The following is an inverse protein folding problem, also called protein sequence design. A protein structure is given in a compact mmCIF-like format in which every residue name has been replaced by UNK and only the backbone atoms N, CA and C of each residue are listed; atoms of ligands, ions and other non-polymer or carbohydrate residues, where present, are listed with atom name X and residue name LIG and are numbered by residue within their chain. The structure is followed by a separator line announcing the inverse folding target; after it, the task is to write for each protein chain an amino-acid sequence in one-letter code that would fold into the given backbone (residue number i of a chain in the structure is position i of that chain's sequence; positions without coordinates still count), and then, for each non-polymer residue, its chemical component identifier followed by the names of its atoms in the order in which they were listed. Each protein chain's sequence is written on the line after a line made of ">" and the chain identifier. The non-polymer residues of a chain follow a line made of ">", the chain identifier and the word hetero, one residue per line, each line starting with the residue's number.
data_IF_648042097279
#
_entry.id   IF_648042097279
#
_cell.length_a   1.000
_cell.length_b   1.000
_cell.length_c   1.000
_cell.angle_alpha   90.00
_cell.angle_beta   90.00
_cell.angle_gamma   90.00
#
_symmetry.space_group_name_H-M   'P 1'
#
loop_
_entity.id
_entity.type
_entity.pdbx_description
1 polymer ?
#
# COMPACT_ATOMS: atom_id res chain seq x y z
N UNK A 1 -20.35 6.25 -16.67
CA UNK A 1 -20.82 5.28 -16.12
C UNK A 1 -21.75 4.54 -16.72
N UNK A 2 -22.28 3.55 -17.38
CA UNK A 2 -22.88 2.78 -17.86
C UNK A 2 -22.27 2.73 -19.38
N UNK A 3 -20.62 2.77 -19.76
CA UNK A 3 -20.17 2.92 -20.86
C UNK A 3 -19.77 1.84 -20.80
N UNK A 4 -18.62 1.10 -20.19
CA UNK A 4 -18.46 -0.23 -19.75
C UNK A 4 -18.77 -0.70 -18.82
N UNK A 5 -18.59 -2.30 -18.83
CA UNK A 5 -19.12 -3.42 -17.90
C UNK A 5 -17.88 -2.93 -16.57
N UNK A 6 -18.69 -3.21 -15.43
CA UNK A 6 -17.66 -3.06 -13.89
C UNK A 6 -16.84 -4.61 -13.77
N UNK A 7 -16.12 -4.84 -13.59
CA UNK A 7 -15.11 -5.57 -12.83
C UNK A 7 -15.26 -5.71 -11.48
N UNK A 8 -15.79 -5.85 -10.58
CA UNK A 8 -15.79 -6.13 -8.66
C UNK A 8 -14.04 -6.09 -8.63
N UNK A 9 -13.38 -4.88 -7.75
CA UNK A 9 -12.25 -4.20 -7.14
C UNK A 9 -11.20 -4.06 -8.29
N UNK A 10 -12.02 -3.81 -9.80
CA UNK A 10 -10.92 -2.78 -10.60
C UNK A 10 -11.26 -1.65 -10.91
N UNK A 11 -9.92 -1.14 -10.96
CA UNK A 11 -10.21 0.45 -11.17
C UNK A 11 -10.55 0.84 -13.07
N UNK A 12 -11.07 -0.31 -12.92
CA UNK A 12 -11.71 -0.43 -14.90
C UNK A 12 -10.86 0.03 -15.59
N UNK A 13 -11.46 0.82 -16.96
CA UNK A 13 -10.76 0.78 -17.94
C UNK A 13 -10.22 2.21 -18.07
N UNK A 14 -9.08 2.76 -18.81
CA UNK A 14 -8.34 3.93 -18.57
C UNK A 14 -9.94 5.20 -18.91
N UNK A 15 -9.69 6.20 -18.58
CA UNK A 15 -10.51 7.29 -18.87
C UNK A 15 -9.85 7.85 -19.92
N UNK A 16 -11.32 8.39 -21.50
CA UNK A 16 -11.10 9.09 -22.25
C UNK A 16 -9.87 9.91 -22.26
N UNK A 17 -8.46 9.45 -23.43
CA UNK A 17 -7.70 10.65 -23.47
C UNK A 17 -6.34 10.08 -22.20
N UNK A 18 -6.63 9.33 -21.43
CA UNK A 18 -5.59 8.86 -20.73
C UNK A 18 -4.95 8.14 -21.31
N UNK A 19 -3.61 7.92 -20.84
CA UNK A 19 -2.44 6.84 -21.87
C UNK A 19 -1.70 6.23 -20.60
N UNK A 20 -2.92 5.16 -19.65
CA UNK A 20 -1.44 4.15 -18.75
C UNK A 20 -0.98 3.22 -19.90
N UNK A 21 -0.06 2.96 -19.34
CA UNK A 21 1.72 1.68 -19.44
C UNK A 21 1.46 1.20 -18.54
N UNK A 22 1.96 -0.25 -18.66
CA UNK A 22 2.61 -1.25 -17.90
C UNK A 22 4.33 -0.75 -18.16
N UNK A 23 5.28 -1.07 -17.01
CA UNK A 23 6.31 -1.36 -17.39
C UNK A 23 6.74 -2.14 -16.59
N UNK A 24 7.99 -2.86 -17.09
CA UNK A 24 8.66 -3.91 -16.48
C UNK A 24 9.50 -3.20 -15.40
N UNK A 25 10.65 -3.75 -14.98
CA UNK A 25 11.38 -3.28 -13.40
C UNK A 25 12.81 -2.38 -14.48
N UNK A 26 12.92 -3.04 -15.92
CA UNK A 26 13.72 -2.09 -16.60
C UNK A 26 13.21 -1.32 -17.85
N UNK A 27 11.74 -0.74 -17.43
CA UNK A 27 11.10 0.34 -18.15
C UNK A 27 10.83 -0.13 -19.36
N UNK A 28 10.69 -1.63 -19.88
CA UNK A 28 9.98 -1.71 -20.72
C UNK A 28 8.77 -1.83 -21.24
N UNK A 29 7.78 -1.19 -21.82
CA UNK A 29 6.63 -1.41 -22.13
C UNK A 29 5.67 -2.65 -22.04
N UNK A 30 5.53 -3.57 -21.13
CA UNK A 30 4.06 -4.35 -21.04
C UNK A 30 2.88 -4.11 -21.85
N UNK A 31 2.88 -5.46 -23.14
CA UNK A 31 1.96 -5.05 -24.33
C UNK A 31 0.78 -6.56 -23.41
N UNK A 32 -0.94 -6.06 -23.64
CA UNK A 32 -1.67 -6.85 -23.81
C UNK A 32 -1.75 -7.07 -21.72
N UNK A 33 -1.92 -8.91 -21.66
CA UNK A 33 -2.30 -8.99 -19.90
C UNK A 33 -0.76 -8.78 -19.57
N UNK A 34 -1.01 -8.42 -18.19
CA UNK A 34 0.75 -8.57 -17.14
C UNK A 34 0.35 -7.74 -16.72
N UNK A 35 1.05 -7.96 -15.75
CA UNK A 35 1.67 -7.16 -14.04
C UNK A 35 2.96 -6.01 -14.16
N UNK A 36 2.96 -5.30 -14.26
CA UNK A 36 4.13 -3.93 -13.69
C UNK A 36 3.77 -2.75 -12.90
N UNK A 37 5.02 -1.72 -13.48
CA UNK A 37 4.90 -0.46 -12.59
C UNK A 37 3.75 0.13 -13.22
N UNK A 38 2.72 1.05 -13.10
CA UNK A 38 1.86 2.31 -14.09
C UNK A 38 2.36 3.20 -14.16
N UNK A 39 2.77 3.68 -15.08
CA UNK A 39 3.08 4.95 -16.04
C UNK A 39 2.29 5.14 -16.72
N UNK A 40 1.99 6.91 -16.85
CA UNK A 40 0.95 7.69 -17.82
C UNK A 40 2.56 7.87 -18.95
N UNK A 41 1.93 7.62 -20.96
CA UNK A 41 2.33 7.90 -21.87
C UNK A 41 2.70 9.16 -22.20
N UNK A 42 1.85 9.82 -22.01
CA UNK A 42 1.71 11.79 -22.05
C UNK A 42 0.60 12.14 -20.99
N UNK A 43 0.71 13.20 -20.72
CA UNK A 43 0.32 14.37 -20.49
C UNK A 43 -1.18 14.86 -20.98
N UNK A 44 -1.78 14.89 -19.26
CA UNK A 44 -3.31 14.97 -19.78
C UNK A 44 -3.78 16.27 -18.71
N UNK A 45 -4.74 16.39 -18.71
CA UNK A 45 -5.46 18.14 -18.57
C UNK A 45 -5.07 18.28 -17.25
N UNK A 46 -5.38 16.93 -16.15
CA UNK A 46 -5.01 16.76 -14.68
C UNK A 46 -3.91 16.87 -14.33
N UNK A 47 -3.09 16.22 -14.77
CA UNK A 47 -1.56 16.39 -14.43
C UNK A 47 -1.14 17.68 -13.61
N UNK A 48 -0.52 17.52 -12.68
CA UNK A 48 0.38 18.07 -11.67
C UNK A 48 1.16 18.56 -12.53
N UNK A 49 1.35 20.00 -12.66
CA UNK A 49 2.56 20.76 -13.14
C UNK A 49 4.01 21.20 -12.67
N UNK A 50 4.07 21.16 -11.36
CA UNK A 50 4.81 20.90 -10.20
C UNK A 50 4.83 21.16 -9.09
N UNK A 51 5.49 20.89 -8.26
CA UNK A 51 5.27 21.25 -7.07
C UNK A 51 6.15 23.09 -6.35
N UNK A 52 4.98 23.53 -6.09
CA UNK A 52 5.28 25.39 -5.33
C UNK A 52 6.66 25.14 -4.60
N UNK A 53 7.62 26.13 -5.30
CA UNK A 53 8.81 26.60 -4.74
C UNK A 53 9.65 25.42 -5.02
N UNK A 54 9.81 23.80 -5.78
CA UNK A 54 10.46 23.14 -5.88
C UNK A 54 9.47 22.36 -7.13
N UNK A 55 10.27 22.85 -7.93
CA UNK A 55 10.00 21.99 -9.54
C UNK A 55 10.84 20.85 -9.49
N UNK A 56 12.69 20.91 -9.27
CA UNK A 56 13.32 19.32 -9.15
C UNK A 56 12.78 19.02 -8.33
N UNK A 57 11.64 18.41 -7.57
CA UNK A 57 10.90 17.71 -6.59
C UNK A 57 10.09 16.66 -7.44
N UNK A 58 9.55 17.55 -8.49
CA UNK A 58 8.32 17.34 -9.39
C UNK A 58 9.13 16.37 -10.24
N UNK A 59 10.31 16.85 -11.22
CA UNK A 59 10.51 15.75 -12.19
C UNK A 59 11.66 14.37 -10.98
N UNK A 60 12.02 14.73 -9.93
CA UNK A 60 12.69 13.55 -9.17
C UNK A 60 11.86 12.40 -9.15
N UNK A 61 10.49 13.09 -8.36
CA UNK A 61 9.65 11.98 -8.17
C UNK A 61 8.30 11.21 -8.72
N UNK A 62 8.61 12.00 -10.23
CA UNK A 62 7.55 11.24 -11.40
C UNK A 62 8.38 11.48 -12.80
N UNK A 63 9.63 11.35 -13.27
CA UNK A 63 10.02 11.30 -14.36
C UNK A 63 11.47 10.68 -14.12
N UNK A 64 12.27 10.86 -13.40
CA UNK A 64 13.55 10.25 -12.76
C UNK A 64 13.86 8.35 -12.47
N UNK A 65 12.55 7.94 -12.82
CA UNK A 65 12.83 6.22 -12.50
C UNK A 65 12.75 5.99 -14.03
N UNK A 66 11.76 6.60 -15.31
CA UNK A 66 11.44 5.84 -16.58
C UNK A 66 11.23 6.89 -17.30
N UNK A 67 12.73 6.93 -18.77
CA UNK A 67 12.31 7.67 -19.37
C UNK A 67 11.13 8.13 -20.10
N UNK A 68 10.56 9.54 -20.47
CA UNK A 68 9.73 9.14 -21.32
C UNK A 68 8.01 9.17 -20.80
N UNK A 69 8.13 8.72 -19.63
CA UNK A 69 6.86 8.80 -19.18
C UNK A 69 6.34 9.19 -17.83
N UNK A 70 5.37 9.31 -17.02
CA UNK A 70 5.08 9.75 -15.62
C UNK A 70 5.07 8.90 -14.79
N UNK A 71 5.65 8.16 -13.98
CA UNK A 71 5.42 7.44 -13.05
C UNK A 71 4.41 7.78 -11.72
N UNK A 72 3.66 6.51 -11.53
CA UNK A 72 2.36 6.91 -10.65
C UNK A 72 3.00 6.59 -9.35
N UNK A 73 3.84 5.66 -9.09
CA UNK A 73 4.55 4.98 -7.85
C UNK A 73 4.11 3.76 -7.68
N UNK A 74 2.80 3.53 -8.46
CA UNK A 74 1.82 1.90 -8.45
C UNK A 74 2.02 1.20 -8.87
N UNK A 75 1.62 -0.22 -7.94
CA UNK A 75 2.10 -1.36 -9.33
C UNK A 75 0.69 -1.91 -9.36
N UNK A 76 0.32 -2.79 -10.89
CA UNK A 76 -0.54 -2.83 -11.09
C UNK A 76 -0.59 -3.78 -11.74
N UNK A 77 -1.79 -4.77 -12.02
CA UNK A 77 -2.19 -5.31 -12.98
C UNK A 77 -3.67 -5.13 -14.18
N UNK A 78 -3.14 -5.82 -15.47
CA UNK A 78 -3.64 -5.48 -16.20
C UNK A 78 -4.65 -7.09 -16.64
N UNK A 79 -5.61 -7.40 -17.41
CA UNK A 79 -6.11 -8.55 -17.70
C UNK A 79 -6.05 -8.60 -19.25
N UNK A 80 -6.33 -9.59 -19.55
CA UNK A 80 -6.80 -9.74 -21.43
C UNK A 80 -8.01 -8.70 -21.73
N UNK A 81 -8.75 -8.02 -21.29
CA UNK A 81 -9.81 -7.43 -21.64
C UNK A 81 -9.54 -6.05 -21.30
N UNK A 82 -8.02 -5.50 -20.73
CA UNK A 82 -7.61 -4.10 -20.59
C UNK A 82 -8.41 -3.48 -19.20
N UNK A 83 -8.81 -4.13 -18.39
CA UNK A 83 -9.23 -3.97 -17.30
C UNK A 83 -7.44 -3.71 -16.21
N UNK A 84 -7.72 -3.10 -15.79
CA UNK A 84 -6.67 -2.38 -14.29
C UNK A 84 -7.20 -2.57 -13.02
N UNK A 85 -6.17 -3.58 -12.46
CA UNK A 85 -6.27 -3.84 -10.85
C UNK A 85 -4.73 -3.02 -9.99
N UNK A 86 -5.10 -2.36 -9.15
CA UNK A 86 -3.95 -1.28 -8.00
C UNK A 86 -3.47 -2.34 -7.15
N UNK A 87 -2.22 -2.95 -7.00
CA UNK A 87 -1.59 -4.00 -6.34
C UNK A 87 -1.09 -3.50 -5.07
N UNK A 88 -1.43 -1.74 -5.31
CA UNK A 88 -0.89 -1.49 -3.92
C UNK A 88 0.69 -0.29 -4.58
N UNK A 89 1.29 0.24 -3.64
CA UNK A 89 2.31 1.07 -3.79
C UNK A 89 3.55 0.49 -4.20
N UNK A 90 4.74 1.03 -5.11
CA UNK A 90 5.56 0.42 -5.36
C UNK A 90 6.58 -0.21 -4.29
N UNK A 91 6.63 1.25 -3.58
CA UNK A 91 7.73 1.55 -2.44
C UNK A 91 7.21 0.60 -0.59
N UNK A 92 5.59 0.40 -1.23
CA UNK A 92 5.18 -0.32 0.18
C UNK A 92 5.25 -1.95 -0.42
N UNK A 93 5.47 -2.62 -1.29
CA UNK A 93 6.30 -3.86 -1.39
C UNK A 93 7.23 -4.53 -0.35
N UNK A 94 6.61 -5.79 0.76
CA UNK A 94 7.83 -5.74 1.38
C UNK A 94 8.03 -7.37 1.02
N UNK A 95 9.65 -6.85 0.80
CA UNK A 95 10.76 -8.42 0.42
C UNK A 95 11.15 -9.27 2.03
N UNK A 96 10.15 -10.66 1.73
CA UNK A 96 9.98 -11.26 2.92
C UNK A 96 10.85 -12.90 1.97
N UNK A 97 12.02 -12.90 2.42
CA UNK A 97 13.09 -14.19 2.14
C UNK A 97 12.86 -14.26 0.81
N UNK A 98 12.71 -13.06 0.03
CA UNK A 98 12.91 -13.10 -1.57
C UNK A 98 11.61 -13.01 -1.91
N UNK A 99 10.60 -12.82 -1.61
CA UNK A 99 9.27 -12.84 -2.51
C UNK A 99 8.57 -11.44 -2.17
N UNK A 100 8.34 -10.98 -2.94
CA UNK A 100 7.59 -9.43 -3.01
C UNK A 100 6.11 -9.65 -2.79
N UNK A 101 5.55 -9.22 -1.51
CA UNK A 101 4.29 -9.45 -1.02
C UNK A 101 3.91 -7.85 -1.43
N UNK A 102 2.61 -7.46 -1.69
CA UNK A 102 1.86 -6.23 -1.38
C UNK A 102 1.16 -6.31 -0.26
N UNK A 103 1.46 -5.15 0.34
CA UNK A 103 0.74 -4.68 1.71
C UNK A 103 -0.69 -4.62 1.64
N UNK A 104 -1.30 -4.01 0.22
CA UNK A 104 -2.26 -4.24 0.41
C UNK A 104 -3.19 -5.26 -0.07
N UNK A 105 -2.76 -6.84 -0.34
CA UNK A 105 -3.37 -7.85 -0.20
C UNK A 105 -3.40 -8.47 0.92
N UNK A 106 -2.17 -8.14 2.10
CA UNK A 106 -2.75 -8.66 3.31
C UNK A 106 -3.35 -7.56 4.32
N UNK A 107 -3.40 -6.62 4.05
CA UNK A 107 -4.69 -5.58 4.49
C UNK A 107 -5.78 -5.91 3.73
N UNK A 108 -6.33 -6.51 2.28
CA UNK A 108 -7.49 -6.63 2.23
C UNK A 108 -7.54 -8.49 2.90
N UNK A 109 -7.05 -9.29 2.96
CA UNK A 109 -6.79 -10.26 3.71
C UNK A 109 -7.26 -10.56 5.26
N UNK A 110 -7.04 -9.41 5.85
CA UNK A 110 -7.02 -9.39 7.48
C UNK A 110 -8.07 -8.71 7.59
N UNK A 111 -9.28 -7.70 6.65
CA UNK A 111 -10.12 -6.94 6.51
C UNK A 111 -11.29 -7.97 6.39
N UNK A 112 -10.98 -8.87 5.40
CA UNK A 112 -12.20 -9.62 5.39
C UNK A 112 -12.60 -10.65 6.91
N UNK A 113 -12.28 -10.49 7.27
CA UNK A 113 -12.44 -10.80 8.74
C UNK A 113 -13.34 -10.46 9.44
N UNK A 114 -14.28 -10.90 10.15
CA UNK A 114 -15.74 -10.50 10.47
C UNK A 114 -14.97 -9.11 11.73
N UNK A 115 -14.06 -9.33 12.21
CA UNK A 115 -14.02 -8.53 13.31
C UNK A 115 -12.84 -7.53 13.64
N UNK A 116 -12.69 -7.54 12.44
CA UNK A 116 -11.68 -6.75 11.37
C UNK A 116 -12.20 -5.27 10.69
N UNK A 117 -12.26 -4.21 11.66
CA UNK A 117 -12.70 -3.02 11.03
C UNK A 117 -11.77 -2.51 10.06
N UNK A 118 -10.34 -2.48 10.16
CA UNK A 118 -9.07 -1.76 9.32
C UNK A 118 -8.16 -2.53 9.63
N UNK A 119 -7.06 -2.92 9.01
CA UNK A 119 -5.41 -2.68 8.22
C UNK A 119 -4.63 -1.59 8.11
N UNK A 120 -3.89 -1.71 8.49
CA UNK A 120 -2.40 -1.38 8.01
C UNK A 120 -1.01 -2.49 7.79
N UNK A 121 -0.43 -2.71 7.06
CA UNK A 121 0.60 -3.39 7.04
C UNK A 121 1.73 -2.43 6.41
N UNK A 122 3.20 -3.36 7.39
CA UNK A 122 4.50 -2.41 6.81
C UNK A 122 5.00 -3.54 6.84
N UNK A 123 6.58 -3.22 6.44
CA UNK A 123 7.49 -4.61 6.58
C UNK A 123 8.80 -3.45 7.50
N UNK A 124 9.08 -4.43 8.17
CA UNK A 124 9.98 -3.84 8.97
C UNK A 124 11.53 -5.04 8.84
N UNK A 125 12.49 -4.39 9.36
CA UNK A 125 14.15 -4.84 9.19
C UNK A 125 14.00 -6.57 10.28
N UNK A 126 14.23 -7.71 9.39
CA UNK A 126 14.31 -9.00 10.12
C UNK A 126 15.67 -9.36 9.63
N UNK A 127 16.45 -9.81 10.89
CA UNK A 127 17.96 -10.36 10.38
C UNK A 127 17.82 -11.41 9.14
N UNK A 128 16.69 -12.77 9.26
CA UNK A 128 17.26 -13.90 8.36
C UNK A 128 16.58 -13.42 7.03
N UNK A 129 15.30 -13.30 7.01
CA UNK A 129 14.32 -12.79 5.85
C UNK A 129 14.22 -11.50 5.66
N UNK A 130 15.10 -10.32 5.41
CA UNK A 130 15.27 -9.41 5.30
C UNK A 130 14.61 -8.17 5.86
N UNK A 131 13.12 -8.54 5.32
CA UNK A 131 11.72 -7.99 6.06
C UNK A 131 10.88 -9.04 6.50
N UNK A 132 10.64 -8.40 7.75
CA UNK A 132 9.49 -9.00 8.49
C UNK A 132 8.02 -8.18 8.22
N UNK A 133 6.75 -9.07 8.21
CA UNK A 133 5.51 -8.21 8.26
C UNK A 133 4.95 -8.16 9.80
N UNK A 134 4.94 -6.86 9.72
CA UNK A 134 4.04 -6.03 10.90
C UNK A 134 2.75 -5.11 10.30
N UNK A 135 1.79 -6.41 11.07
CA UNK A 135 0.25 -5.56 10.81
C UNK A 135 -0.34 -4.97 12.33
N UNK A 136 -0.86 -3.79 12.08
CA UNK A 136 -2.05 -2.86 12.91
C UNK A 136 -3.31 -2.84 12.40
N UNK A 137 -3.78 -3.72 13.45
CA UNK A 137 -5.35 -4.23 13.20
C UNK A 137 -5.82 -3.40 14.05
N UNK A 138 -6.63 -2.18 13.49
CA UNK A 138 -8.14 -1.83 14.51
C UNK A 138 -8.99 -2.70 14.60
N UNK A 139 -10.09 -2.85 14.96
CA UNK A 139 -11.06 -4.14 15.70
C UNK A 139 -12.71 -3.40 15.44
N UNK A 140 -13.21 -3.72 14.98
CA UNK A 140 -15.06 -3.42 15.32
C UNK A 140 -15.11 -3.09 16.63
N UNK A 141 -16.10 -2.19 16.61
CA UNK A 141 -16.67 -2.09 18.09
C UNK A 141 -17.09 -3.10 18.93
N UNK A 142 -16.80 -2.83 20.12
CA UNK A 142 -17.28 -4.10 21.62
C UNK A 142 -16.49 -5.56 20.92
N UNK A 143 -15.17 -5.82 20.40
CA UNK A 143 -14.31 -6.63 20.28
C UNK A 143 -13.12 -6.26 20.73
N UNK A 144 -12.35 -7.39 21.29
CA UNK A 144 -11.11 -7.18 21.99
C UNK A 144 -10.30 -8.10 21.58
N UNK A 145 -9.15 -7.56 21.20
CA UNK A 145 -7.92 -8.53 20.73
C UNK A 145 -7.47 -9.87 21.86
N UNK A 146 -7.54 -10.81 21.37
CA UNK A 146 -6.95 -12.19 21.70
C UNK A 146 -6.06 -13.09 21.23
N UNK A 147 -5.52 -13.73 21.42
CA UNK A 147 -4.31 -14.47 20.94
C UNK A 147 -5.60 -15.64 19.97
N UNK A 148 -6.79 -16.10 20.51
CA UNK A 148 -7.24 -16.73 19.61
C UNK A 148 -7.49 -15.88 18.42
N UNK A 149 -8.11 -15.00 18.13
CA UNK A 149 -8.11 -13.91 17.05
C UNK A 149 -7.26 -13.46 16.52
N UNK A 150 -6.01 -13.56 17.00
CA UNK A 150 -4.55 -13.60 16.65
C UNK A 150 -4.48 -14.57 15.52
N UNK A 151 -4.36 -15.70 16.10
CA UNK A 151 -4.29 -16.69 15.53
C UNK A 151 -5.34 -17.04 14.11
N UNK A 152 -6.82 -16.95 14.25
CA UNK A 152 -7.56 -16.82 13.44
C UNK A 152 -7.07 -16.03 11.86
N UNK A 153 -6.62 -14.45 12.42
CA UNK A 153 -5.75 -13.72 11.62
C UNK A 153 -5.23 -14.22 10.86
N UNK A 154 -4.10 -14.72 11.72
CA UNK A 154 -2.68 -15.34 10.71
C UNK A 154 -3.24 -16.57 9.83
N UNK A 155 -4.15 -17.60 10.00
CA UNK A 155 -4.78 -18.28 9.09
C UNK A 155 -5.46 -17.74 8.25
N UNK A 156 -6.06 -16.81 8.76
CA UNK A 156 -6.90 -16.07 7.17
C UNK A 156 -6.05 -15.66 5.98
N UNK A 157 -4.96 -14.57 6.61
CA UNK A 157 -3.82 -13.88 5.86
C UNK A 157 -3.26 -15.96 4.68
N UNK A 158 -2.71 -16.54 6.08
CA UNK A 158 -2.13 -17.77 5.49
C UNK A 158 -2.89 -18.80 4.30
N UNK A 159 -4.25 -18.61 4.05
CA UNK A 159 -5.30 -19.44 3.23
C UNK A 159 -5.73 -18.72 2.34
N UNK A 160 -5.90 -17.53 2.30
CA UNK A 160 -5.99 -16.13 1.10
C UNK A 160 -4.80 -16.19 0.52
N UNK A 161 -3.41 -15.51 0.74
CA UNK A 161 -2.36 -15.40 0.04
C UNK A 161 -1.45 -16.50 -0.25
N UNK A 162 -0.75 -16.98 1.27
CA UNK A 162 -0.12 -18.27 1.61
C UNK A 162 0.81 -17.73 2.79
N UNK A 163 1.44 -18.89 3.35
CA UNK A 163 2.11 -18.88 4.44
C UNK A 163 3.18 -17.87 4.67
N UNK A 164 3.80 -17.79 3.17
CA UNK A 164 5.28 -16.66 3.58
C UNK A 164 4.55 -15.06 3.74
N UNK A 165 3.12 -14.93 3.88
CA UNK A 165 2.47 -13.97 4.07
C UNK A 165 1.97 -13.87 4.98
N UNK A 166 1.74 -14.08 6.15
CA UNK A 166 1.61 -14.17 7.59
C UNK A 166 2.30 -13.17 8.34
N UNK A 167 1.70 -12.05 8.92
CA UNK A 167 2.58 -11.19 9.75
C UNK A 167 3.10 -11.76 10.83
N UNK A 168 4.17 -11.16 10.89
CA UNK A 168 4.90 -11.97 12.37
C UNK A 168 4.54 -11.49 13.56
N UNK A 169 3.91 -10.17 13.64
CA UNK A 169 3.60 -9.00 14.52
C UNK A 169 1.91 -8.83 13.94
N UNK A 170 1.11 -9.16 14.87
CA UNK A 170 -0.25 -8.39 14.92
C UNK A 170 -0.26 -6.92 16.36
N UNK A 171 -0.36 -6.00 16.05
CA UNK A 171 -0.39 -4.96 16.86
C UNK A 171 -2.03 -4.36 17.01
N UNK A 172 -2.74 -4.91 18.23
CA UNK A 172 -3.97 -4.26 18.06
C UNK A 172 -3.91 -2.54 18.45
N UNK A 173 -4.66 -1.99 17.09
CA UNK A 173 -4.69 -0.70 17.16
C UNK A 173 -5.94 -0.09 17.15
N UNK A 174 -5.85 0.89 18.70
CA UNK A 174 -7.50 1.88 18.95
C UNK A 174 -7.40 2.71 17.31
N UNK A 175 -7.19 3.22 16.82
CA UNK A 175 -6.93 4.00 15.75
C UNK A 175 -5.77 3.88 14.98
N UNK A 176 -5.85 3.96 13.21
CA UNK A 176 -4.77 3.94 12.55
C UNK A 176 -3.93 5.57 12.20
N UNK A 177 -2.70 5.95 12.45
CA UNK A 177 -2.19 7.65 12.27
C UNK A 177 -2.71 8.02 10.44
N UNK A 178 -3.73 8.79 10.38
CA UNK A 178 -4.46 9.28 9.43
C UNK A 178 -3.66 10.53 9.06
N UNK A 179 -3.44 10.85 7.91
CA UNK A 179 -3.93 12.70 7.22
C UNK A 179 -5.66 13.20 7.50
N UNK A 180 -6.05 14.46 8.01
CA UNK A 180 -6.96 15.29 7.34
C UNK A 180 -7.81 14.26 6.22
N UNK A 181 -7.58 14.30 5.23
CA UNK A 181 -7.94 13.24 4.51
C UNK A 181 -8.28 12.28 4.53
N UNK A 182 -7.85 11.19 5.57
CA UNK A 182 -8.22 9.74 6.04
C UNK A 182 -6.77 8.94 5.39
N UNK A 183 -5.73 9.38 4.59
CA UNK A 183 -4.72 8.49 4.08
C UNK A 183 -3.74 7.84 5.53
N UNK A 184 -3.74 6.92 5.41
CA UNK A 184 -2.75 6.18 6.34
C UNK A 184 -1.16 6.55 5.99
N UNK A 185 -0.59 6.76 7.19
CA UNK A 185 0.71 7.55 6.86
C UNK A 185 1.44 6.27 7.09
N UNK A 186 1.28 5.42 6.70
CA UNK A 186 2.30 3.90 6.54
C UNK A 186 4.06 4.48 6.90
N UNK A 187 4.20 5.76 7.09
CA UNK A 187 5.69 5.62 6.84
C UNK A 187 6.37 5.84 8.31
N UNK A 188 4.76 6.36 9.64
CA UNK A 188 4.96 6.31 10.72
C UNK A 188 5.20 4.61 11.29
N UNK A 189 3.89 4.41 10.56
CA UNK A 189 3.99 3.05 10.98
C UNK A 189 5.03 2.01 10.97
N UNK A 190 5.66 1.97 9.82
CA UNK A 190 7.01 1.55 9.55
C UNK A 190 8.15 2.02 10.37
N UNK A 191 8.29 3.23 11.07
CA UNK A 191 9.51 3.78 12.15
C UNK A 191 8.45 3.31 13.08
N UNK A 192 8.28 2.71 13.93
CA UNK A 192 7.35 2.42 15.09
C UNK A 192 7.54 0.70 15.07
N UNK A 193 7.41 0.13 13.85
CA UNK A 193 7.68 -1.40 13.37
C UNK A 193 9.33 -1.20 13.45
N UNK A 194 9.94 -0.90 13.41
CA UNK A 194 11.07 -0.87 13.05
C UNK A 194 11.91 -0.62 14.73
N UNK A 195 10.95 0.13 15.76
CA UNK A 195 11.50 0.86 17.33
C UNK A 195 12.48 2.18 16.57
N UNK A 196 12.23 2.43 15.39
CA UNK A 196 13.08 4.11 14.83
C UNK A 196 11.81 5.10 15.69
N UNK A 197 11.53 5.27 16.70
CA UNK A 197 10.62 6.38 17.62
C UNK A 197 11.13 7.34 17.91
N UNK A 198 12.07 7.81 17.84
CA UNK A 198 12.62 9.30 18.16
C UNK A 198 12.99 10.07 16.51
N UNK A 199 12.90 9.78 15.19
CA UNK A 199 12.51 10.60 14.32
C UNK A 199 11.70 10.21 13.43
N UNK A 200 10.37 10.33 14.03
CA UNK A 200 9.09 10.22 13.14
C UNK A 200 8.54 11.00 11.74
N UNK A 201 9.27 12.11 12.19
CA UNK A 201 9.60 13.60 10.86
C UNK A 201 8.29 14.04 10.80
N UNK A 202 8.24 14.52 9.87
CA UNK A 202 6.40 15.46 10.10
C UNK A 202 5.50 14.87 10.50
N UNK A 203 4.73 15.19 11.58
CA UNK A 203 2.87 14.39 11.97
C UNK A 203 2.65 15.54 11.98
N UNK A 204 2.29 16.90 11.51
CA UNK A 204 2.05 18.21 11.59
C UNK A 204 0.02 18.05 10.92
N UNK A 205 0.45 17.09 9.89
CA UNK A 205 -0.73 16.33 8.57
C UNK A 205 -1.47 15.69 9.43
N UNK A 206 -1.44 15.22 10.37
CA UNK A 206 -2.12 14.13 11.51
C UNK A 206 -3.59 14.90 11.33
N UNK A 207 -4.30 13.67 11.71
CA UNK A 207 -6.27 14.24 12.10
C UNK A 207 -5.62 14.11 13.35
N UNK A 208 -5.30 13.41 14.22
CA UNK A 208 -4.94 13.11 15.57
C UNK A 208 -3.84 12.61 15.71
N UNK A 209 -2.71 13.73 16.37
CA UNK A 209 -1.07 13.19 16.76
C UNK A 209 -0.90 12.13 17.49
N UNK A 210 -1.81 12.30 18.47
CA UNK A 210 -2.14 11.44 20.24
C UNK A 210 -2.32 9.67 19.54
N UNK A 211 -2.64 9.44 18.36
CA UNK A 211 -2.41 7.80 18.10
C UNK A 211 -1.52 7.53 17.78
N UNK A 212 -0.06 8.45 17.98
CA UNK A 212 1.39 7.75 17.41
C UNK A 212 1.92 7.22 19.08
N UNK A 213 1.52 8.40 20.05
CA UNK A 213 1.66 7.51 21.10
C UNK A 213 1.57 6.46 21.71
N UNK A 214 0.31 6.50 21.33
CA UNK A 214 -0.43 5.25 22.20
C UNK A 214 0.08 3.94 21.12
N UNK A 215 0.47 4.17 19.76
CA UNK A 215 0.88 2.86 18.54
C UNK A 215 2.28 2.69 19.41
N UNK A 216 3.00 3.39 19.82
CA UNK A 216 4.13 3.34 20.63
C UNK A 216 4.21 2.56 21.91
N UNK A 217 3.47 3.36 22.49
CA UNK A 217 3.25 2.32 24.02
C UNK A 217 3.12 0.97 23.94
N UNK A 218 1.93 0.88 23.05
CA UNK A 218 1.36 -0.74 22.54
C UNK A 218 1.83 -1.73 21.85
N UNK A 219 3.22 -1.28 21.26
CA UNK A 219 4.33 -1.74 20.60
C UNK A 219 5.12 -3.30 21.37
#
# INVERSE_FOLDING_TARGET
>A
PGAIDLKPGSATKPFYGIKPVLVDKDGKIIKGEGQGRLCMASSWPGQMRTVYGDHQRFIDTYFSTFDNVYFTGDGVRRDDDGYYWITGRVDDVINVSGHRLGSAEIESALVSHEAVAEAAVVGFPHDIKGQGIYAYVTLKAGIEGNEELNEALLKTVGSLISPIAKPEKIQWAPNLPKTRSGKIMRRILRKIAANETEELGDISTLADPSVVDELIRNR
#
